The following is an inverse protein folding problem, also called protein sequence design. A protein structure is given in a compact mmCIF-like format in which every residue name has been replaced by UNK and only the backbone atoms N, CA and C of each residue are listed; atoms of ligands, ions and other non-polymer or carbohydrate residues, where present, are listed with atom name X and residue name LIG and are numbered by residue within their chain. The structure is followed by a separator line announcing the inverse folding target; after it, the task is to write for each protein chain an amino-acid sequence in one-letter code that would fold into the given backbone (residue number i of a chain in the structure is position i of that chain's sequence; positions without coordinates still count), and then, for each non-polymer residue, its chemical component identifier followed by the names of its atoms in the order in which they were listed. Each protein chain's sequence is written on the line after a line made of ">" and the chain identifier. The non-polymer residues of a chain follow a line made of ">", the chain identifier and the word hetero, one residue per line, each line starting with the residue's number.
data_IF_578629427982
#
_entry.id   IF_578629427982
#
_cell.length_a   1.000
_cell.length_b   1.000
_cell.length_c   1.000
_cell.angle_alpha   90.00
_cell.angle_beta   90.00
_cell.angle_gamma   90.00
#
_symmetry.space_group_name_H-M   'P 1'
#
loop_
_entity.id
_entity.type
_entity.pdbx_description
1 polymer ?
#
# COMPACT_ATOMS: atom_id res chain seq x y z
N UNK A 1 1.85 -14.43 -15.56
CA UNK A 1 3.47 -14.32 -14.77
C UNK A 1 3.29 -13.88 -13.64
N UNK A 2 3.83 -15.05 -12.45
CA UNK A 2 3.46 -14.68 -10.58
C UNK A 2 4.34 -13.94 -10.31
N UNK A 3 4.38 -13.33 -9.49
CA UNK A 3 5.56 -12.61 -8.76
C UNK A 3 6.99 -13.45 -8.89
N UNK A 4 7.22 -14.87 -8.35
CA UNK A 4 8.52 -15.65 -8.15
C UNK A 4 8.67 -15.63 -9.58
N UNK A 5 8.20 -16.12 -10.14
CA UNK A 5 8.74 -15.82 -12.02
C UNK A 5 9.44 -14.56 -12.35
N UNK A 6 8.17 -13.16 -12.01
CA UNK A 6 9.06 -12.03 -12.32
C UNK A 6 10.05 -11.77 -11.87
N UNK A 7 10.15 -12.32 -10.34
CA UNK A 7 11.30 -11.90 -9.47
C UNK A 7 12.85 -12.55 -9.88
N UNK A 8 12.59 -13.59 -10.26
CA UNK A 8 13.60 -14.91 -10.71
C UNK A 8 14.17 -14.47 -12.12
N UNK A 9 13.10 -13.77 -12.96
CA UNK A 9 13.91 -13.18 -14.25
C UNK A 9 14.44 -11.82 -14.22
N UNK A 10 14.09 -10.73 -13.02
CA UNK A 10 14.67 -9.86 -12.98
C UNK A 10 15.91 -9.73 -12.25
N UNK A 11 16.38 -10.72 -11.33
CA UNK A 11 17.61 -11.22 -10.37
C UNK A 11 18.43 -11.78 -11.43
N UNK A 12 18.14 -12.38 -12.90
CA UNK A 12 19.51 -12.89 -13.53
C UNK A 12 20.17 -11.35 -14.38
N UNK A 13 19.82 -10.17 -13.69
CA UNK A 13 20.02 -9.18 -14.71
C UNK A 13 21.04 -7.88 -13.45
N UNK A 14 20.32 -7.82 -12.31
CA UNK A 14 19.66 -7.00 -11.32
C UNK A 14 19.73 -7.44 -9.95
N UNK A 15 20.16 -6.88 -8.73
CA UNK A 15 20.90 -7.17 -7.35
C UNK A 15 19.70 -7.69 -6.76
N UNK A 16 19.83 -9.21 -6.27
CA UNK A 16 18.36 -9.76 -5.64
C UNK A 16 17.91 -9.04 -4.90
N UNK A 17 18.50 -8.54 -4.02
CA UNK A 17 18.49 -7.91 -2.56
C UNK A 17 17.44 -6.43 -2.89
N UNK A 18 17.80 -5.92 -3.89
CA UNK A 18 16.94 -4.44 -4.49
C UNK A 18 15.64 -4.79 -5.09
N UNK A 19 15.90 -6.25 -6.10
CA UNK A 19 14.92 -6.62 -6.70
C UNK A 19 13.76 -6.75 -5.75
N UNK A 20 13.95 -7.42 -4.73
CA UNK A 20 13.43 -8.25 -3.48
C UNK A 20 12.36 -6.85 -2.76
N UNK A 21 13.08 -5.86 -2.49
CA UNK A 21 12.95 -4.62 -1.63
C UNK A 21 11.85 -3.56 -2.83
N UNK A 22 11.80 -4.02 -4.00
CA UNK A 22 11.79 -3.00 -4.68
C UNK A 22 9.81 -3.75 -4.99
N UNK A 23 9.85 -5.07 -5.06
CA UNK A 23 8.28 -5.58 -5.44
C UNK A 23 7.66 -5.59 -3.66
N UNK A 24 8.35 -6.04 -2.73
CA UNK A 24 7.99 -6.06 -1.46
C UNK A 24 7.69 -4.40 -1.04
N UNK A 25 7.77 -3.48 -1.19
CA UNK A 25 7.70 -1.96 -0.99
C UNK A 25 6.42 -1.66 -1.97
N UNK A 26 6.69 -2.22 -3.49
CA UNK A 26 5.34 -1.88 -4.34
C UNK A 26 3.89 -2.34 -4.19
N UNK A 27 4.57 -3.89 -3.11
CA UNK A 27 3.67 -4.72 -2.95
C UNK A 27 2.27 -4.50 -1.55
N UNK A 28 3.26 -4.01 -0.66
CA UNK A 28 3.09 -3.10 0.61
C UNK A 28 1.90 -1.70 0.17
N UNK A 29 2.42 -1.01 -0.47
CA UNK A 29 1.94 0.32 -1.04
C UNK A 29 0.82 -0.17 -1.27
N UNK A 30 0.63 -0.94 -2.58
CA UNK A 30 -0.38 -0.97 -3.11
C UNK A 30 -1.44 -1.53 -2.19
N UNK A 31 -0.83 -2.61 -1.59
CA UNK A 31 -2.43 -2.72 -0.22
C UNK A 31 -2.68 -2.56 0.68
N UNK A 32 -1.50 -1.07 0.93
CA UNK A 32 -2.18 0.22 1.60
C UNK A 32 -3.13 0.64 1.48
N UNK A 33 -2.94 1.07 -0.08
CA UNK A 33 -3.77 2.26 -0.93
C UNK A 33 -5.08 1.66 -0.91
N UNK A 34 -5.19 0.24 -1.10
CA UNK A 34 -6.68 -0.43 -1.49
C UNK A 34 -7.56 -0.50 0.11
N UNK A 35 -6.61 -0.72 1.37
CA UNK A 35 -6.83 -0.92 2.50
C UNK A 35 -7.24 0.30 3.15
N UNK A 36 -7.07 2.23 2.28
CA UNK A 36 -7.33 3.47 3.05
C UNK A 36 -6.65 3.93 3.40
N UNK A 37 -5.21 2.59 3.91
CA UNK A 37 -3.80 3.22 4.58
C UNK A 37 -2.79 4.81 3.85
N UNK A 38 -3.52 5.71 3.20
CA UNK A 38 -3.13 6.22 2.22
C UNK A 38 -1.22 7.01 2.85
N UNK A 39 -1.71 7.01 4.02
CA UNK A 39 -0.07 7.30 4.80
C UNK A 39 0.80 6.76 4.79
N UNK A 40 0.49 5.30 5.22
CA UNK A 40 1.14 3.79 4.87
C UNK A 40 1.73 3.97 3.79
N UNK A 41 0.83 3.79 2.38
CA UNK A 41 1.13 3.92 1.02
C UNK A 41 2.26 5.10 0.62
N UNK A 42 1.90 6.04 1.13
CA UNK A 42 3.23 6.97 0.84
C UNK A 42 4.30 6.97 1.30
N UNK A 43 4.56 5.91 2.61
CA UNK A 43 5.21 5.57 3.56
C UNK A 43 6.58 4.77 2.38
N UNK A 44 5.54 3.37 2.17
CA UNK A 44 6.13 2.43 1.31
C UNK A 44 7.04 2.66 -0.13
N UNK A 45 5.77 3.98 -1.01
CA UNK A 45 6.29 4.65 -1.93
C UNK A 45 7.40 4.90 -1.99
N UNK A 46 7.90 5.61 -0.88
CA UNK A 46 9.25 6.18 -0.61
C UNK A 46 10.29 5.13 -0.32
N UNK A 47 10.18 3.98 0.37
CA UNK A 47 10.96 2.57 0.26
C UNK A 47 11.07 2.21 -1.37
N UNK A 48 10.32 1.73 -2.12
CA UNK A 48 10.11 1.84 -3.60
C UNK A 48 11.07 2.39 -4.29
N UNK A 49 10.92 3.75 -4.42
CA UNK A 49 11.84 4.90 -4.84
C UNK A 49 13.21 4.73 -4.24
N UNK A 50 13.70 4.22 -2.80
CA UNK A 50 14.91 4.03 -2.33
C UNK A 50 15.53 2.91 -3.06
N UNK A 51 14.71 1.74 -3.15
CA UNK A 51 15.18 0.73 -4.46
C UNK A 51 15.46 0.78 -5.67
N UNK A 52 14.70 1.07 -6.18
CA UNK A 52 14.58 1.85 -7.62
C UNK A 52 15.60 2.58 -7.93
N UNK A 53 16.11 3.64 -7.22
CA UNK A 53 17.16 4.42 -7.35
C UNK A 53 19.00 4.06 -6.94
N UNK A 54 18.78 3.31 -6.26
CA UNK A 54 19.67 2.18 -6.50
C UNK A 54 20.16 1.48 -7.59
N UNK A 55 19.04 0.53 -7.74
CA UNK A 55 19.08 0.59 -9.14
C UNK A 55 19.55 0.81 -10.29
N UNK A 56 19.14 2.15 -10.56
CA UNK A 56 19.13 3.07 -11.18
C UNK A 56 20.65 3.25 -11.65
N UNK A 57 21.24 3.49 -10.30
CA UNK A 57 22.56 3.55 -9.33
C UNK A 57 24.02 1.94 -10.49
N UNK A 58 23.01 0.85 -9.99
CA UNK A 58 23.80 -0.48 -10.66
C UNK A 58 23.67 -0.17 -12.11
N UNK A 59 22.61 -0.14 -13.18
CA UNK A 59 22.50 -0.07 -14.23
C UNK A 59 23.30 0.67 -15.09
N UNK A 60 23.45 1.74 -14.37
CA UNK A 60 24.47 3.31 -15.32
C UNK A 60 25.83 2.69 -14.43
N UNK A 61 26.15 2.28 -13.47
CA UNK A 61 27.66 2.17 -12.57
C UNK A 61 27.72 1.13 -12.65
N UNK A 62 27.44 0.11 -12.46
CA UNK A 62 27.62 -1.35 -12.34
C UNK A 62 27.64 -1.60 -10.40
N UNK A 63 27.41 -0.22 -9.83
CA UNK A 63 27.55 -0.34 -8.40
C UNK A 63 26.14 0.33 -7.61
N UNK A 64 26.15 0.12 -6.50
CA UNK A 64 25.11 1.20 -5.90
C UNK A 64 25.47 1.89 -4.46
N UNK A 65 25.07 2.58 -3.59
CA UNK A 65 24.64 2.64 -2.17
C UNK A 65 24.43 1.71 -1.65
N UNK A 66 24.68 0.76 -0.79
CA UNK A 66 24.18 -0.24 0.03
C UNK A 66 22.89 0.19 1.06
N UNK A 67 22.06 -0.35 1.14
CA UNK A 67 20.65 -0.66 1.94
C UNK A 67 21.18 -0.07 3.28
N UNK A 68 20.26 0.97 3.98
CA UNK A 68 20.47 1.32 5.02
C UNK A 68 21.37 2.38 5.02
N UNK A 69 22.23 3.23 4.09
CA UNK A 69 22.57 3.95 3.90
C UNK A 69 21.62 5.10 2.88
N UNK A 70 22.16 7.09 3.73
CA UNK A 70 20.98 7.82 3.16
C UNK A 70 21.20 8.24 1.67
N UNK A 71 20.55 8.32 0.89
CA UNK A 71 20.59 8.08 -0.60
C UNK A 71 20.60 10.21 -0.79
N UNK A 72 21.25 10.35 -1.61
CA UNK A 72 21.61 11.60 -2.17
C UNK A 72 20.80 11.70 -3.84
N UNK A 73 19.51 11.82 -3.51
CA UNK A 73 18.60 11.91 -4.79
C UNK A 73 19.24 12.61 -5.76
N UNK A 74 19.38 13.80 -5.53
CA UNK A 74 19.62 15.08 -6.25
C UNK A 74 21.13 14.79 -7.35
N UNK A 75 22.18 14.10 -6.36
CA UNK A 75 23.21 13.43 -6.96
C UNK A 75 23.25 12.66 -7.76
N UNK A 76 21.95 11.26 -7.54
CA UNK A 76 21.97 10.54 -8.47
C UNK A 76 20.95 10.91 -9.76
N UNK A 77 19.96 11.52 -9.34
CA UNK A 77 19.30 12.21 -10.79
C UNK A 77 19.90 12.89 -12.02
N UNK A 78 21.39 13.83 -11.33
CA UNK A 78 22.14 14.27 -12.53
C UNK A 78 23.18 13.36 -12.42
N UNK A 79 23.16 12.41 -12.10
CA UNK A 79 24.23 11.41 -12.59
C UNK A 79 23.63 10.55 -13.65
N UNK A 80 21.76 10.18 -13.07
CA UNK A 80 21.51 9.47 -14.66
C UNK A 80 21.30 10.78 -15.40
N UNK A 81 21.32 11.90 -15.60
CA UNK A 81 20.93 12.37 -16.75
C UNK A 81 22.78 13.11 -17.61
N UNK A 82 23.48 12.94 -16.90
CA UNK A 82 24.93 12.81 -17.52
C UNK A 82 24.86 11.41 -18.31
N UNK A 83 24.59 10.34 -17.92
CA UNK A 83 24.70 9.39 -18.29
C UNK A 83 24.56 8.91 -19.96
N UNK A 84 25.75 8.40 -20.59
CA UNK A 84 25.70 8.12 -22.30
C UNK A 84 24.54 7.61 -22.82
N UNK A 85 24.45 8.63 -23.74
CA UNK A 85 23.21 8.01 -24.58
C UNK A 85 22.68 7.37 -25.50
N UNK A 86 23.97 6.86 -25.86
CA UNK A 86 24.18 5.81 -26.93
C UNK A 86 24.13 4.19 -25.73
N UNK A 87 24.28 4.39 -24.73
CA UNK A 87 24.62 3.14 -23.67
C UNK A 87 23.28 3.30 -22.68
N UNK A 88 22.17 4.39 -22.77
CA UNK A 88 20.98 4.01 -21.79
C UNK A 88 19.97 5.07 -22.08
N UNK A 89 18.62 4.49 -22.19
CA UNK A 89 17.60 4.85 -22.62
C UNK A 89 17.08 5.82 -22.00
N UNK A 90 16.17 7.04 -22.71
CA UNK A 90 15.94 8.32 -22.22
C UNK A 90 15.06 7.78 -20.65
N UNK A 91 14.18 6.61 -20.52
CA UNK A 91 13.44 5.82 -19.27
C UNK A 91 14.53 5.63 -18.19
N UNK A 92 15.58 5.52 -18.18
CA UNK A 92 16.90 5.52 -17.58
C UNK A 92 17.44 6.65 -16.97
N UNK A 93 17.60 7.01 -18.14
CA UNK A 93 18.53 8.91 -17.59
C UNK A 93 17.82 9.77 -17.30
N UNK A 94 16.17 9.86 -17.63
CA UNK A 94 15.37 11.25 -17.71
C UNK A 94 13.81 10.60 -16.56
N UNK A 95 13.24 9.96 -17.61
CA UNK A 95 11.96 9.61 -16.93
C UNK A 95 11.82 9.22 -16.08
N UNK A 96 12.20 7.94 -15.32
CA UNK A 96 12.55 6.99 -14.18
C UNK A 96 12.53 8.17 -12.76
N UNK A 97 14.24 8.53 -12.62
CA UNK A 97 14.45 9.55 -12.07
C UNK A 97 14.08 10.65 -11.73
N UNK A 98 13.10 11.19 -12.20
CA UNK A 98 12.22 12.12 -11.86
C UNK A 98 10.90 11.67 -12.09
N UNK A 99 9.94 10.87 -12.00
CA UNK A 99 9.01 10.10 -11.40
C UNK A 99 9.16 9.83 -10.11
N UNK A 100 10.54 8.96 -10.18
CA UNK A 100 10.85 9.01 -8.86
C UNK A 100 11.04 10.12 -7.45
N UNK A 101 11.55 10.88 -8.27
CA UNK A 101 11.42 12.10 -7.41
C UNK A 101 10.43 13.19 -6.91
N UNK A 102 9.72 12.53 -8.20
CA UNK A 102 7.79 13.57 -7.15
C UNK A 102 7.18 12.25 -6.07
N UNK A 103 7.56 10.91 -5.77
CA UNK A 103 6.88 10.05 -4.85
C UNK A 103 7.94 10.47 -3.88
N UNK A 104 9.24 11.01 -4.28
CA UNK A 104 10.11 10.80 -2.83
C UNK A 104 9.64 12.19 -2.12
N UNK A 105 9.46 13.61 -2.75
CA UNK A 105 9.45 14.52 -1.97
C UNK A 105 7.89 14.39 -2.13
N UNK A 106 6.56 13.87 -2.32
CA UNK A 106 5.66 13.46 -1.29
C UNK A 106 5.89 12.96 -0.13
N UNK A 107 6.18 11.98 0.16
CA UNK A 107 7.05 11.00 1.38
C UNK A 107 7.45 11.72 2.09
N UNK A 108 8.26 13.15 1.69
CA UNK A 108 9.40 13.59 2.71
C UNK A 108 8.01 15.42 3.11
N UNK A 109 7.84 15.64 2.23
CA UNK A 109 6.54 16.56 2.39
C UNK A 109 5.65 16.97 2.63
N UNK A 110 4.99 16.29 2.61
CA UNK A 110 3.69 15.51 2.99
C UNK A 110 3.55 14.96 4.55
N UNK A 111 2.87 15.18 5.35
CA UNK A 111 3.16 14.26 6.85
C UNK A 111 3.12 12.94 6.67
N UNK A 112 3.37 12.48 6.02
CA UNK A 112 3.83 11.24 5.77
C UNK A 112 4.64 10.65 6.80
N UNK A 113 5.76 10.92 6.89
CA UNK A 113 6.95 10.59 7.46
C UNK A 113 7.28 11.86 8.52
N UNK A 114 7.27 12.94 8.77
CA UNK A 114 7.46 13.96 9.74
C UNK A 114 6.42 15.27 9.24
N UNK A 115 6.00 15.21 11.63
CA UNK A 115 5.03 16.41 11.57
C UNK A 115 5.94 17.52 10.84
N UNK A 116 5.45 17.99 9.59
CA UNK A 116 5.91 19.12 9.26
C UNK A 116 5.35 20.69 8.26
N UNK A 117 4.70 19.89 7.40
CA UNK A 117 4.11 21.18 6.78
C UNK A 117 2.11 21.41 6.88
N UNK A 118 1.79 20.30 7.93
CA UNK A 118 0.44 20.70 8.01
C UNK A 118 -0.48 20.09 6.96
N UNK A 119 -0.16 19.53 5.82
CA UNK A 119 -0.91 18.89 4.68
C UNK A 119 -0.15 17.13 5.00
N UNK A 120 -1.97 16.49 5.08
CA UNK A 120 -1.49 15.16 5.59
C UNK A 120 -2.25 14.65 4.04
N UNK A 121 -1.51 13.37 3.73
CA UNK A 121 -1.72 12.43 2.98
C UNK A 121 -2.98 12.38 2.70
N UNK A 122 -3.32 12.42 1.60
CA UNK A 122 -4.99 12.43 0.57
C UNK A 122 -4.90 11.26 -0.62
N UNK A 123 -5.82 10.91 -0.76
CA UNK A 123 -6.36 10.07 -1.77
C UNK A 123 -5.71 10.49 -3.45
N UNK A 124 -5.20 12.09 -3.45
CA UNK A 124 -4.69 12.39 -4.64
C UNK A 124 -3.71 12.39 -4.50
N UNK A 125 -2.80 12.13 -3.49
CA UNK A 125 -1.51 11.80 -3.42
C UNK A 125 -1.35 10.59 -3.61
N UNK A 126 -1.35 9.70 -2.88
CA UNK A 126 -1.63 7.89 -3.10
C UNK A 126 -2.43 7.61 -4.49
N UNK A 127 -3.47 8.38 -4.53
CA UNK A 127 -3.10 7.88 -5.88
C UNK A 127 -2.04 8.12 -6.84
N UNK A 128 -1.43 9.09 -7.07
CA UNK A 128 -0.45 9.36 -7.84
C UNK A 128 0.80 8.60 -7.80
N UNK A 129 1.06 8.54 -6.53
CA UNK A 129 1.81 7.91 -5.92
C UNK A 129 2.09 6.22 -6.81
N UNK A 130 0.92 5.63 -6.44
CA UNK A 130 0.65 3.75 -6.84
C UNK A 130 0.63 4.18 -8.37
N UNK A 131 0.39 5.02 -9.03
CA UNK A 131 0.33 5.03 -10.87
C UNK A 131 1.91 5.27 -10.90
N UNK A 132 2.72 6.30 -10.49
CA UNK A 132 4.08 6.27 -10.68
C UNK A 132 5.00 5.49 -10.08
N UNK A 133 4.41 4.61 -8.82
CA UNK A 133 5.29 3.16 -8.97
C UNK A 133 4.86 1.81 -9.37
N UNK A 134 3.58 1.95 -10.15
CA UNK A 134 3.20 0.88 -11.05
C UNK A 134 3.92 0.72 -12.45
N UNK A 135 4.39 2.73 -12.83
CA UNK A 135 4.77 2.87 -13.89
C UNK A 135 6.00 2.50 -14.22
N UNK A 136 6.71 2.92 -12.97
CA UNK A 136 7.85 2.70 -12.91
C UNK A 136 8.60 0.97 -12.97
N UNK A 137 7.79 0.46 -12.35
CA UNK A 137 8.38 -1.55 -12.54
C UNK A 137 7.56 -1.41 -13.67
N UNK A 138 7.03 -1.18 -14.50
CA UNK A 138 6.31 -1.82 -15.37
C UNK A 138 7.50 -1.21 -16.80
N UNK A 139 8.23 0.22 -16.57
CA UNK A 139 9.72 0.38 -17.23
C UNK A 139 10.80 -0.60 -16.94
N UNK A 140 11.09 -0.97 -15.57
CA UNK A 140 12.32 -1.72 -15.62
C UNK A 140 11.80 -3.31 -15.41
N UNK A 141 10.56 -3.82 -15.29
CA UNK A 141 10.38 -4.98 -16.42
C UNK A 141 10.43 -4.96 -17.97
N UNK A 142 9.61 -4.29 -18.38
CA UNK A 142 10.10 -3.43 -19.89
C UNK A 142 11.59 -3.41 -20.68
N UNK A 143 12.25 -2.53 -19.70
CA UNK A 143 14.14 -2.55 -19.78
C UNK A 143 14.86 -4.02 -19.74
N UNK A 144 14.26 -4.81 -19.05
CA UNK A 144 14.98 -5.98 -19.14
C UNK A 144 14.31 -7.15 -19.12
N UNK A 145 13.35 -7.16 -20.14
CA UNK A 145 12.67 -8.33 -20.22
C UNK A 145 12.11 -8.23 -21.78
N UNK A 146 12.24 -8.99 -23.18
CA UNK A 146 11.63 -8.48 -24.55
C UNK A 146 9.92 -8.90 -24.21
N UNK A 147 9.14 -7.25 -23.66
CA UNK A 147 7.99 -7.34 -23.52
C UNK A 147 7.65 -5.86 -23.45
N UNK A 148 6.62 -5.58 -24.22
CA UNK A 148 6.25 -4.18 -24.83
C UNK A 148 5.63 -4.06 -23.57
N UNK A 149 5.23 -2.43 -23.40
CA UNK A 149 4.42 -1.49 -22.39
C UNK A 149 2.94 -2.27 -21.46
N UNK A 150 2.32 -2.32 -22.94
CA UNK A 150 1.10 -3.01 -22.10
C UNK A 150 1.10 -4.47 -21.48
N UNK A 151 2.23 -5.31 -21.84
CA UNK A 151 2.21 -6.53 -21.50
C UNK A 151 3.11 -6.21 -20.11
N UNK A 152 4.08 -5.54 -20.23
CA UNK A 152 4.75 -4.97 -18.87
C UNK A 152 3.55 -4.63 -17.67
N UNK A 153 2.81 -3.89 -18.24
CA UNK A 153 1.83 -3.06 -17.21
C UNK A 153 0.60 -4.05 -16.76
N UNK A 154 0.52 -4.87 -17.38
CA UNK A 154 -0.29 -6.00 -17.31
C UNK A 154 0.28 -7.05 -15.79
N UNK A 155 1.29 -7.11 -15.88
CA UNK A 155 2.72 -8.01 -15.36
C UNK A 155 2.25 -7.05 -14.01
N UNK A 156 2.48 -5.98 -13.76
CA UNK A 156 2.79 -5.40 -12.90
C UNK A 156 0.87 -5.42 -11.94
N UNK A 157 -0.01 -5.04 -12.97
CA UNK A 157 -1.58 -4.81 -12.46
C UNK A 157 -1.66 -6.17 -11.70
N UNK A 158 -1.29 -7.56 -12.24
CA UNK A 158 -1.35 -9.11 -11.85
C UNK A 158 -0.55 -9.64 -10.51
N UNK A 159 0.73 -8.55 -9.74
CA UNK A 159 1.01 -8.87 -8.69
C UNK A 159 0.58 -8.43 -7.48
N UNK A 160 -0.39 -7.30 -7.40
CA UNK A 160 -0.88 -7.35 -6.50
C UNK A 160 -2.87 -7.71 -7.19
N UNK A 161 -2.92 -9.10 -6.61
CA UNK A 161 -4.76 -9.52 -6.44
C UNK A 161 -5.29 -8.07 -6.00
N UNK A 162 -5.95 -7.17 -6.71
CA UNK A 162 -6.41 -6.47 -5.74
C UNK A 162 -7.43 -6.79 -5.15
N UNK A 163 -6.84 -6.87 -3.28
CA UNK A 163 -7.32 -7.25 -2.11
C UNK A 163 -8.48 -6.12 -2.72
N UNK A 164 -9.62 -6.48 -2.67
CA UNK A 164 -11.28 -5.36 -2.70
C UNK A 164 -10.90 -5.19 -1.24
N UNK A 165 -10.71 -3.92 -0.99
CA UNK A 165 -10.93 -3.41 0.47
C UNK A 165 -12.24 -4.30 1.15
N UNK A 166 -11.92 -5.40 2.01
CA UNK A 166 -13.15 -5.74 3.21
C UNK A 166 -13.87 -4.78 2.69
N UNK A 167 -13.65 -3.67 3.27
CA UNK A 167 -15.01 -2.35 3.58
C UNK A 167 -15.45 -1.63 2.16
N UNK A 168 -16.45 -1.28 1.79
CA UNK A 168 -16.38 -0.49 0.68
C UNK A 168 -17.60 0.76 1.02
N UNK A 169 -17.49 2.03 1.07
CA UNK A 169 -17.83 2.80 1.66
C UNK A 169 -18.65 3.65 0.19
N UNK A 170 -20.64 3.28 0.68
CA UNK A 170 -21.37 4.39 0.04
C UNK A 170 -22.06 5.24 0.16
N UNK A 171 -21.04 6.68 0.56
CA UNK A 171 -21.72 7.05 0.72
C UNK A 171 -22.11 7.72 2.61
N UNK A 172 -21.59 6.71 3.32
CA UNK A 172 -21.81 6.44 4.51
C UNK A 172 -22.32 5.65 5.05
N UNK A 173 -22.48 4.30 3.87
CA UNK A 173 -23.37 3.22 3.93
C UNK A 173 -21.93 2.24 3.77
N UNK A 174 -21.37 1.94 4.79
CA UNK A 174 -20.03 0.71 5.23
C UNK A 174 -20.53 -0.88 4.96
N UNK A 175 -19.78 -1.36 3.87
CA UNK A 175 -20.25 -2.95 3.15
C UNK A 175 -19.51 -3.65 3.06
N UNK A 176 -19.42 -4.53 4.52
CA UNK A 176 -17.86 -5.77 4.52
C UNK A 176 -18.48 -6.08 3.48
N UNK A 177 -17.18 -6.98 2.35
CA UNK A 177 -17.37 -7.23 1.00
C UNK A 177 -17.24 -8.80 1.46
N UNK A 178 -16.83 -9.28 2.33
CA UNK A 178 -16.32 -10.84 2.89
C UNK A 178 -18.44 -11.07 3.15
N UNK A 179 -18.82 -12.14 2.70
CA UNK A 179 -20.04 -12.47 3.18
C UNK A 179 -20.01 -14.17 3.86
N UNK A 180 -18.65 -14.20 4.38
CA UNK A 180 -18.73 -15.38 5.56
C UNK A 180 -18.25 -15.29 6.76
N UNK A 181 -17.79 -13.65 6.95
CA UNK A 181 -17.93 -13.67 8.26
C UNK A 181 -19.03 -13.57 9.34
N UNK A 182 -18.46 -14.16 10.50
CA UNK A 182 -19.84 -13.92 11.67
C UNK A 182 -19.98 -12.65 11.78
N UNK A 183 -21.15 -12.22 12.71
CA UNK A 183 -21.27 -10.95 13.17
C UNK A 183 -20.66 -10.04 14.24
N UNK A 184 -19.70 -11.51 14.87
CA UNK A 184 -18.78 -10.44 15.62
C UNK A 184 -17.70 -10.26 14.88
N UNK A 185 -17.23 -10.19 13.94
CA UNK A 185 -15.85 -10.25 12.73
C UNK A 185 -16.40 -9.31 12.30
N UNK A 186 -17.79 -9.13 11.67
CA UNK A 186 -18.10 -8.15 10.76
C UNK A 186 -18.09 -6.97 11.68
N UNK A 187 -18.32 -6.84 12.56
CA UNK A 187 -18.69 -5.52 13.51
C UNK A 187 -17.03 -4.76 14.11
N UNK A 188 -16.35 -5.90 14.39
CA UNK A 188 -15.17 -5.97 14.38
C UNK A 188 -13.95 -5.10 13.38
N UNK A 189 -14.39 -5.63 12.02
CA UNK A 189 -13.75 -5.14 10.94
C UNK A 189 -14.40 -3.91 10.79
N UNK A 190 -15.76 -3.59 10.74
CA UNK A 190 -16.56 -2.21 10.44
C UNK A 190 -15.90 -0.93 11.84
N UNK A 191 -15.42 -1.60 13.02
CA UNK A 191 -15.35 -0.35 13.89
C UNK A 191 -13.54 -0.35 13.47
N UNK A 192 -12.90 -1.50 13.55
CA UNK A 192 -11.28 -0.95 13.00
C UNK A 192 -11.16 -0.28 11.67
N UNK A 193 -12.38 -0.45 10.60
CA UNK A 193 -11.94 0.15 9.80
C UNK A 193 -13.06 2.31 9.94
N UNK A 194 -13.60 2.42 11.06
CA UNK A 194 -14.13 3.51 11.52
C UNK A 194 -12.42 4.47 12.73
N UNK A 195 -11.74 3.36 12.99
CA UNK A 195 -11.05 3.31 14.25
C UNK A 195 -11.70 4.61 15.16
N UNK A 196 -11.11 5.89 15.49
CA UNK A 196 -11.51 6.63 16.24
C UNK A 196 -12.69 6.94 16.88
N UNK A 197 -13.71 7.33 15.39
CA UNK A 197 -15.09 7.87 15.16
C UNK A 197 -15.87 6.67 15.63
N UNK A 198 -15.77 5.38 15.58
CA UNK A 198 -16.82 4.83 16.26
C UNK A 198 -17.57 4.64 15.19
N UNK A 199 -18.86 4.06 16.10
CA UNK A 199 -19.99 3.58 15.41
C UNK A 199 -20.91 3.65 16.35
N UNK A 200 -22.61 4.14 15.84
CA UNK A 200 -23.72 4.21 16.83
C UNK A 200 -23.64 2.83 16.89
N UNK A 201 -24.95 1.84 17.50
CA UNK A 201 -25.76 1.10 17.73
C UNK A 201 -26.38 1.05 16.28
N UNK A 202 -27.40 2.34 15.66
CA UNK A 202 -28.18 2.50 14.64
C UNK A 202 -27.38 2.29 13.20
N UNK A 203 -26.01 2.95 13.20
CA UNK A 203 -24.93 2.88 12.13
C UNK A 203 -24.58 1.65 12.26
N UNK A 204 -24.08 0.46 13.06
CA UNK A 204 -23.86 -0.26 12.79
C UNK A 204 -24.57 -1.92 12.37
N UNK A 205 -26.07 -1.26 12.78
CA UNK A 205 -27.85 -1.92 12.41
C UNK A 205 -27.57 -1.80 11.19
N UNK A 206 -27.42 -0.85 10.30
CA UNK A 206 -27.58 -0.56 9.20
C UNK A 206 -27.23 -1.05 8.16
N UNK A 207 -25.59 -1.54 8.65
CA UNK A 207 -24.65 -1.91 7.50
C UNK A 207 -24.39 -3.30 7.97
N UNK A 208 -24.42 -3.65 9.08
CA UNK A 208 -24.67 -5.71 9.51
C UNK A 208 -25.56 -6.00 8.11
N UNK A 209 -25.29 -7.35 7.91
CA UNK A 209 -26.49 -8.03 6.89
C UNK A 209 -27.73 -8.53 7.56
N UNK A 210 -28.62 -8.50 6.94
CA UNK A 210 -30.19 -8.65 7.95
C UNK A 210 -29.91 -10.11 8.59
N UNK A 211 -29.72 -10.98 8.12
CA UNK A 211 -29.22 -11.95 9.25
C UNK A 211 -28.59 -11.73 10.72
N UNK A 212 -27.78 -10.84 10.67
CA UNK A 212 -26.85 -10.37 11.71
C UNK A 212 -27.82 -9.81 13.11
N UNK A 213 -29.32 -8.67 12.38
CA UNK A 213 -29.58 -7.58 12.90
C UNK A 213 -30.18 -8.26 14.32
N UNK A 214 -30.47 -9.60 14.15
CA UNK A 214 -31.83 -9.92 15.64
C UNK A 214 -30.76 -10.53 16.61
N UNK A 215 -29.55 -10.91 16.55
CA UNK A 215 -28.72 -11.01 17.61
C UNK A 215 -27.58 -9.98 17.60
N UNK A 216 -27.74 -8.71 16.89
CA UNK A 216 -26.31 -7.55 17.03
C UNK A 216 -26.21 -7.29 18.37
N UNK A 217 -27.14 -6.77 19.10
CA UNK A 217 -26.95 -6.73 20.39
C UNK A 217 -26.51 -6.83 21.69
N UNK A 218 -26.61 -8.90 21.57
CA UNK A 218 -25.74 -10.13 22.04
C UNK A 218 -24.29 -9.94 21.72
N UNK A 219 -24.18 -9.80 20.53
CA UNK A 219 -23.34 -9.81 19.65
C UNK A 219 -21.95 -8.99 20.30
N UNK A 220 -22.29 -7.63 20.46
CA UNK A 220 -21.73 -6.48 20.61
C UNK A 220 -21.79 -6.18 22.26
N UNK A 221 -22.38 -7.10 22.88
CA UNK A 221 -22.46 -7.19 24.91
C UNK A 221 -20.75 -8.43 24.84
N UNK A 222 -20.88 -9.18 24.46
CA UNK A 222 -20.32 -10.44 23.96
C UNK A 222 -18.98 -9.74 23.63
N UNK A 223 -18.88 -8.84 22.10
CA UNK A 223 -17.05 -8.23 22.01
C UNK A 223 -16.77 -7.35 23.06
N UNK A 224 -17.24 -6.58 23.91
CA UNK A 224 -17.27 -5.69 24.89
C UNK A 224 -17.21 -6.57 26.40
N UNK A 225 -17.97 -7.31 26.87
CA UNK A 225 -18.02 -7.88 28.24
C UNK A 225 -16.99 -9.09 28.11
N UNK A 226 -17.30 -10.00 27.15
CA UNK A 226 -16.25 -11.33 27.51
C UNK A 226 -14.82 -11.18 26.59
N UNK A 227 -14.92 -10.50 25.67
CA UNK A 227 -13.32 -9.97 25.05
C UNK A 227 -12.59 -9.17 25.09
N UNK A 228 -13.79 -7.80 25.61
CA UNK A 228 -12.59 -6.44 25.79
C UNK A 228 -12.20 -5.46 24.58
N UNK A 229 -12.83 -6.40 22.57
CA UNK A 229 -12.55 -6.20 21.67
C UNK A 229 -12.83 -4.73 21.71
N UNK A 230 -14.18 -4.25 21.99
CA UNK A 230 -14.83 -3.36 22.39
C UNK A 230 -15.05 -2.50 23.22
N UNK A 231 -15.19 -1.06 23.31
CA UNK A 231 -15.49 -0.13 24.14
C UNK A 231 -16.92 0.86 24.21
N UNK A 232 -17.93 0.86 24.78
CA UNK A 232 -19.41 1.47 24.38
C UNK A 232 -18.91 2.73 25.80
N UNK A 233 -18.88 4.06 24.36
CA UNK A 233 -19.02 5.18 25.35
C UNK A 233 -19.97 6.30 24.90
N UNK A 234 -20.90 6.09 25.41
CA UNK A 234 -22.57 6.87 25.27
C UNK A 234 -23.27 5.97 24.18
N UNK A 235 -23.65 6.75 23.12
CA UNK A 235 -24.27 6.15 22.35
C UNK A 235 -23.15 4.95 21.33
N UNK A 236 -21.95 5.62 21.16
CA UNK A 236 -20.87 4.94 19.95
C UNK A 236 -19.98 3.68 20.88
N UNK A 237 -20.13 2.65 19.70
CA UNK A 237 -19.10 1.54 20.22
C UNK A 237 -17.49 2.07 19.16
N UNK A 238 -16.45 1.91 20.12
CA UNK A 238 -15.16 1.95 19.36
C UNK A 238 -14.45 0.69 19.74
N UNK A 239 -13.17 0.81 18.62
CA UNK A 239 -12.13 -0.75 19.05
C UNK A 239 -11.36 -0.64 19.95
N UNK A 240 -10.92 -1.71 20.54
CA UNK A 240 -10.21 -1.77 21.53
C UNK A 240 -8.74 -1.89 20.98
N UNK A 241 -7.45 -1.63 21.79
CA UNK A 241 -6.05 -2.15 21.25
C UNK A 241 -6.08 -3.49 21.45
N UNK A 242 -7.23 -4.44 22.20
CA UNK A 242 -6.93 -5.33 22.12
C UNK A 242 -7.74 -6.41 20.77
N UNK A 243 -8.99 -5.83 20.55
CA UNK A 243 -9.70 -5.46 19.46
C UNK A 243 -9.15 -5.63 17.69
N UNK A 244 -8.08 -3.96 17.93
CA UNK A 244 -7.04 -4.33 16.67
C UNK A 244 -6.16 -5.02 16.52
N UNK A 245 -5.34 -5.42 17.78
CA UNK A 245 -4.76 -6.65 17.72
C UNK A 245 -5.61 -8.42 16.92
N UNK A 246 -6.64 -8.63 17.48
CA UNK A 246 -7.34 -9.39 16.85
C UNK A 246 -7.65 -9.59 15.85
N UNK A 247 -8.25 -8.41 14.99
CA UNK A 247 -8.42 -8.49 13.77
C UNK A 247 -7.20 -8.15 12.62
N UNK A 248 -5.75 -7.89 13.43
CA UNK A 248 -4.48 -7.92 12.83
C UNK A 248 -3.73 -9.33 12.58
N UNK A 249 -3.79 -9.98 13.75
CA UNK A 249 -3.67 -11.92 14.20
C UNK A 249 -4.26 -12.40 13.17
N UNK A 250 -5.90 -11.82 13.14
CA UNK A 250 -6.27 -13.33 12.28
C UNK A 250 -6.65 -12.86 10.94
N UNK A 251 -5.88 -11.20 10.08
CA UNK A 251 -5.94 -11.09 8.92
C UNK A 251 -7.37 -11.02 8.71
N UNK A 252 -8.16 -10.61 9.29
CA UNK A 252 -9.74 -10.32 8.78
C UNK A 252 -9.95 -9.37 8.19
N UNK A 253 -8.87 -8.40 7.33
CA UNK A 253 -9.08 -7.58 6.65
C UNK A 253 -8.57 -8.13 5.21
N UNK A 254 -7.82 -9.67 5.29
CA UNK A 254 -7.21 -10.04 3.57
C UNK A 254 -8.07 -11.22 3.38
N UNK A 255 -8.82 -10.98 1.93
CA UNK A 255 -9.58 -11.92 1.42
C UNK A 255 -9.01 -13.05 1.21
N UNK A 256 -9.93 -14.20 1.61
CA UNK A 256 -9.32 -15.60 1.20
C UNK A 256 -9.36 -15.61 -0.11
#
# INVERSE_FOLDING_TARGET
>A
MDVATLKSQLTTVLPSELVDELIAAHKEAKREFYLGGLRLSAVEGGRFCEAAFRLLEFIVDGSYLPLGKQLDTERIIRRMQDAARDAHSDAVRLHIPRSLRLVYDIRNKRNAAHLGDGIDPNLQDATLVISVIDWVLAEFIRLHHNVNADQASRIVDGLVTKAAPMIQDFDGFLKVLDPTLGAADYCLVLLYHRGKQGATFGELESWVQPRMRSNLRRTLRRLENDKAFIHRNGPGYYITRTGDLDVESRHLLEPE
#
